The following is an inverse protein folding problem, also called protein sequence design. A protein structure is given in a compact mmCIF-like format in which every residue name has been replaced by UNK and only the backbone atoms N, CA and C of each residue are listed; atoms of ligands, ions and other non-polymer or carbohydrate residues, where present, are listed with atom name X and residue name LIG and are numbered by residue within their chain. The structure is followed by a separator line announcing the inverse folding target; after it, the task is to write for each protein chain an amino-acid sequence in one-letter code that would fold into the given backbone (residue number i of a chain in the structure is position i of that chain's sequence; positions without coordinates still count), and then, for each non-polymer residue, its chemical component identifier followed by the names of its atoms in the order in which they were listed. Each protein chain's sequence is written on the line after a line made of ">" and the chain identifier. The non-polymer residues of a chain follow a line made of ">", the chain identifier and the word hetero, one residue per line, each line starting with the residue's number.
data_IF_195183073346
#
_entry.id   IF_195183073346
#
_cell.length_a   1.000
_cell.length_b   1.000
_cell.length_c   1.000
_cell.angle_alpha   90.00
_cell.angle_beta   90.00
_cell.angle_gamma   90.00
#
_symmetry.space_group_name_H-M   'P 1'
#
loop_
_entity.id
_entity.type
_entity.pdbx_description
1 polymer ?
#
# COMPACT_ATOMS: atom_id res chain seq x y z
N UNK A 1 -10.87 4.52 -12.15
CA UNK A 1 -10.20 4.39 -10.94
C UNK A 1 -8.72 3.86 -10.61
N UNK A 2 -7.83 4.59 -10.47
CA UNK A 2 -6.13 3.68 -9.97
C UNK A 2 -5.80 3.98 -9.27
N UNK A 3 -5.31 2.47 -8.76
CA UNK A 3 -4.84 2.19 -7.17
C UNK A 3 -3.34 2.27 -7.41
N UNK A 4 -2.28 2.71 -6.41
CA UNK A 4 -1.23 2.44 -6.07
C UNK A 4 -0.97 2.14 -4.62
N UNK A 5 0.44 1.80 -4.74
CA UNK A 5 1.25 1.40 -3.47
C UNK A 5 2.70 1.99 -3.61
N UNK A 6 2.95 2.54 -2.64
CA UNK A 6 4.56 2.67 -2.40
C UNK A 6 5.01 1.51 -1.63
N UNK A 7 5.50 0.91 -2.29
CA UNK A 7 6.41 -0.38 -2.27
C UNK A 7 7.51 -0.06 -0.45
N UNK A 8 8.19 0.82 -0.69
CA UNK A 8 9.28 0.94 0.55
C UNK A 8 8.88 1.74 1.94
N UNK A 9 7.09 2.69 1.60
CA UNK A 9 6.68 3.06 2.80
C UNK A 9 5.03 2.20 2.84
N UNK A 10 4.87 1.47 2.30
CA UNK A 10 3.73 0.39 2.50
C UNK A 10 2.35 1.17 1.99
N UNK A 11 2.21 2.67 1.66
CA UNK A 11 1.51 3.91 1.79
C UNK A 11 0.70 3.13 0.60
N UNK A 12 -0.90 3.06 0.50
CA UNK A 12 -1.75 3.00 -0.77
C UNK A 12 -2.21 4.25 -1.21
N UNK A 13 -2.57 4.30 -2.50
CA UNK A 13 -3.16 5.73 -2.88
C UNK A 13 -4.55 5.15 -3.86
N UNK A 14 -5.45 5.98 -3.90
CA UNK A 14 -6.38 5.84 -5.15
C UNK A 14 -7.17 6.81 -5.54
N UNK A 15 -7.22 7.23 -6.74
CA UNK A 15 -7.67 8.51 -7.86
C UNK A 15 -7.55 8.39 -8.76
N UNK A 16 -7.84 9.69 -9.49
CA UNK A 16 -7.75 9.40 -10.81
C UNK A 16 -6.58 10.37 -11.36
N UNK A 17 -5.72 11.35 -10.39
CA UNK A 17 -4.18 11.70 -11.08
C UNK A 17 -3.43 10.68 -11.26
N UNK A 18 -2.66 10.62 -11.99
CA UNK A 18 -1.08 9.98 -12.49
C UNK A 18 -0.26 10.09 -11.95
N UNK A 19 -0.07 10.97 -10.56
CA UNK A 19 0.87 11.15 -9.40
C UNK A 19 1.57 9.68 -9.46
N UNK A 20 2.59 9.76 -10.43
CA UNK A 20 3.59 8.48 -9.65
C UNK A 20 4.44 8.50 -8.94
N UNK A 21 4.18 9.39 -7.55
CA UNK A 21 5.36 9.84 -7.20
C UNK A 21 4.83 9.72 -5.46
N UNK A 22 4.95 8.83 -4.17
CA UNK A 22 4.93 8.94 -2.95
C UNK A 22 5.02 10.34 -2.50
N UNK A 23 4.33 10.90 -1.73
CA UNK A 23 3.90 12.25 -1.11
C UNK A 23 4.95 12.13 0.14
N UNK A 24 5.27 11.07 0.71
CA UNK A 24 5.80 11.06 1.85
C UNK A 24 7.08 10.37 1.85
N UNK A 25 7.40 9.76 0.98
CA UNK A 25 8.83 9.41 1.15
C UNK A 25 9.81 9.86 -0.50
N UNK A 26 9.14 10.62 -1.52
CA UNK A 26 9.60 10.45 -3.11
C UNK A 26 9.77 9.32 -3.53
N UNK A 27 9.63 8.00 -3.24
CA UNK A 27 9.92 6.72 -3.78
C UNK A 27 8.84 7.00 -5.30
N UNK A 28 8.66 5.95 -6.03
CA UNK A 28 7.91 5.52 -7.21
C UNK A 28 6.94 5.03 -6.67
N UNK A 29 5.51 4.81 -7.29
CA UNK A 29 4.53 4.26 -6.92
C UNK A 29 4.43 3.21 -8.09
N UNK A 30 4.17 2.10 -7.35
CA UNK A 30 3.61 0.74 -8.23
C UNK A 30 1.99 0.68 -8.49
N UNK A 31 1.90 0.73 -9.80
CA UNK A 31 0.22 0.59 -9.68
C UNK A 31 -0.23 -1.03 -9.61
N UNK A 32 -1.28 -0.90 -8.57
CA UNK A 32 -1.82 -2.14 -8.40
C UNK A 32 -3.17 -2.25 -8.73
N UNK A 33 -3.97 -3.74 -8.50
CA UNK A 33 -5.46 -3.61 -8.64
C UNK A 33 -6.06 -3.51 -7.61
N UNK A 34 -7.33 -3.16 -8.16
CA UNK A 34 -8.40 -2.66 -6.72
C UNK A 34 -8.71 -3.99 -5.92
N UNK A 35 -8.08 -5.18 -5.92
CA UNK A 35 -7.80 -6.30 -5.08
C UNK A 35 -6.56 -6.47 -4.31
N UNK A 36 -5.91 -6.20 -4.71
CA UNK A 36 -4.46 -5.79 -4.13
C UNK A 36 -4.80 -4.34 -3.24
N UNK A 37 -5.39 -3.33 -3.44
CA UNK A 37 -5.34 -2.08 -2.93
C UNK A 37 -6.60 -2.66 -1.31
N UNK A 38 -7.64 -3.56 -1.45
CA UNK A 38 -8.47 -3.86 -0.65
C UNK A 38 -8.42 -5.13 0.44
N UNK A 39 -7.36 -5.84 -0.21
CA UNK A 39 -7.00 -7.13 0.12
C UNK A 39 -6.15 -6.99 1.53
N UNK A 40 -6.90 -7.86 2.73
CA UNK A 40 -6.72 -7.65 3.71
C UNK A 40 -5.50 -8.39 4.80
N UNK A 41 -4.55 -8.54 3.26
CA UNK A 41 -3.51 -9.28 4.01
C UNK A 41 -2.67 -8.11 4.76
N UNK A 42 -2.69 -7.26 4.80
CA UNK A 42 -1.97 -6.52 5.96
C UNK A 42 -1.69 -6.59 7.37
N UNK A 43 -3.19 -7.47 7.30
CA UNK A 43 -3.78 -8.12 9.15
C UNK A 43 -2.48 -9.16 9.26
N UNK A 44 -1.88 -9.69 8.35
CA UNK A 44 -1.29 -11.10 9.09
C UNK A 44 0.54 -10.96 9.27
N UNK A 45 0.52 -9.67 9.96
CA UNK A 45 1.92 -9.38 11.07
C UNK A 45 1.63 -9.04 12.07
N UNK A 46 0.62 -9.18 12.77
CA UNK A 46 0.44 -8.94 14.04
C UNK A 46 -0.46 -10.07 14.54
N UNK A 47 0.14 -11.31 14.69
CA UNK A 47 -0.10 -12.43 15.58
C UNK A 47 0.73 -13.00 15.69
N UNK A 48 1.64 -13.17 16.61
CA UNK A 48 2.32 -13.66 17.36
C UNK A 48 3.30 -13.41 18.47
N UNK A 49 3.01 -12.42 19.29
CA UNK A 49 3.51 -12.29 20.23
C UNK A 49 2.65 -12.84 21.80
N UNK A 50 3.59 -13.29 22.89
CA UNK A 50 2.95 -14.01 23.65
C UNK A 50 2.48 -15.51 23.43
N UNK A 51 3.36 -16.40 24.12
CA UNK A 51 3.36 -16.51 25.41
C UNK A 51 4.82 -16.31 26.19
N UNK A 52 4.78 -15.98 27.41
CA UNK A 52 5.88 -15.84 28.43
C UNK A 52 5.59 -17.01 29.27
#
# INVERSE_FOLDING_TARGET
>A
MNYYICMECGQKYCGWAISIICQKCGSKLRRITWEEFYSKEEKKRVVIEEEV
#
